data_IF_546362720208
#
_entry.id   IF_546362720208
#
_cell.length_a   1.000
_cell.length_b   1.000
_cell.length_c   1.000
_cell.angle_alpha   90.00
_cell.angle_beta   90.00
_cell.angle_gamma   90.00
#
_symmetry.space_group_name_H-M   'P 1'
#
loop_
_entity.id
_entity.type
_entity.pdbx_description
1 polymer ?
#
# COMPACT_ATOMS: atom_id res chain seq x y z
N UNK A 1 -0.77 -12.70 -3.59
CA UNK A 1 -0.76 -13.61 -2.69
C UNK A 1 -2.39 -14.00 -2.94
N UNK A 2 -2.38 -15.05 -3.16
CA UNK A 2 -4.37 -15.51 -3.57
C UNK A 2 -4.71 -16.48 -2.53
N UNK A 3 -5.22 -16.28 -1.34
CA UNK A 3 -5.65 -17.63 -0.63
C UNK A 3 -6.87 -18.14 -0.34
N UNK A 4 -7.22 -19.56 -0.06
CA UNK A 4 -8.09 -20.46 0.00
C UNK A 4 -9.62 -20.22 -0.26
N UNK A 5 -10.10 -18.59 -0.37
CA UNK A 5 -11.23 -18.19 -0.09
C UNK A 5 -11.15 -17.05 -1.27
N UNK A 6 -10.17 -17.50 -2.12
CA UNK A 6 -9.96 -16.37 -3.45
C UNK A 6 -9.42 -15.17 -3.36
N UNK A 7 -9.42 -14.14 -2.08
CA UNK A 7 -9.04 -13.14 -1.56
C UNK A 7 -7.28 -12.95 -2.14
N UNK A 8 -7.35 -11.99 -2.43
CA UNK A 8 -6.21 -11.44 -2.77
C UNK A 8 -5.14 -10.18 -2.01
N UNK A 9 -4.04 -10.31 -1.91
CA UNK A 9 -3.49 -9.52 -1.27
C UNK A 9 -1.83 -8.61 -2.39
N UNK A 10 -1.82 -8.29 -2.98
CA UNK A 10 -0.69 -7.56 -3.55
C UNK A 10 0.07 -6.83 -3.23
N UNK A 11 0.88 -5.98 -3.68
CA UNK A 11 2.28 -5.39 -3.22
C UNK A 11 2.62 -4.65 -4.37
N UNK A 12 3.21 -3.33 -4.52
CA UNK A 12 4.34 -2.50 -5.43
C UNK A 12 4.82 -1.84 -4.65
N UNK A 13 5.84 -1.94 -5.27
CA UNK A 13 7.63 -1.17 -4.52
C UNK A 13 7.77 -0.30 -5.15
N UNK A 14 8.62 0.86 -5.03
CA UNK A 14 9.32 1.84 -6.31
C UNK A 14 10.48 1.60 -6.64
N UNK A 15 11.76 1.70 -7.20
CA UNK A 15 13.18 1.69 -7.65
C UNK A 15 13.80 1.65 -6.19
N UNK A 16 13.70 2.48 -4.82
CA UNK A 16 14.19 1.74 -3.55
C UNK A 16 13.32 0.99 -2.97
N UNK A 17 13.18 0.04 -4.07
CA UNK A 17 12.28 -1.22 -2.72
C UNK A 17 11.30 -1.13 -1.93
N UNK A 18 11.08 0.38 -1.68
CA UNK A 18 9.65 1.09 -0.58
C UNK A 18 8.47 0.53 -1.37
N UNK A 19 7.55 0.41 -0.19
CA UNK A 19 6.25 -0.67 -0.73
C UNK A 19 4.98 0.86 -0.91
N UNK A 20 4.54 1.32 -1.94
CA UNK A 20 4.11 2.45 -2.72
C UNK A 20 2.68 2.17 -2.63
N UNK A 21 2.21 0.43 -2.12
CA UNK A 21 0.94 0.25 -2.83
C UNK A 21 0.80 -1.16 -2.11
N UNK A 22 -0.45 -1.26 -1.45
CA UNK A 22 -0.95 -2.79 -1.20
C UNK A 22 -2.61 -2.66 -1.39
N UNK A 23 -3.02 -3.80 -2.28
CA UNK A 23 -4.37 -3.84 -3.01
C UNK A 23 -4.94 -5.20 -2.12
N UNK A 24 -5.30 -4.72 -1.51
CA UNK A 24 -6.51 -6.12 -0.53
C UNK A 24 -7.90 -6.31 -1.07
N UNK A 25 -7.93 -7.35 -1.83
CA UNK A 25 -9.70 -7.72 -2.17
C UNK A 25 -10.51 -7.29 -1.62
N UNK A 26 -10.35 -7.39 -0.10
CA UNK A 26 -11.79 -7.55 0.68
C UNK A 26 -11.61 -6.23 1.42
N UNK A 27 -10.61 -5.28 1.75
CA UNK A 27 -10.40 -4.19 2.79
C UNK A 27 -10.13 -3.22 1.70
N UNK A 28 -9.49 -3.24 0.55
CA UNK A 28 -9.38 -1.59 -0.31
C UNK A 28 -7.91 -1.48 -0.39
N UNK A 29 -7.36 -0.53 -0.87
CA UNK A 29 -6.21 -0.09 -1.39
C UNK A 29 -5.55 0.97 -0.43
N UNK A 30 -4.39 1.07 -0.03
CA UNK A 30 -3.66 1.57 0.89
C UNK A 30 -2.47 1.87 -0.34
N UNK A 31 -2.05 3.49 0.18
CA UNK A 31 -1.39 4.08 -0.88
C UNK A 31 -0.27 4.75 -0.07
N UNK A 32 1.09 5.04 -0.55
CA UNK A 32 1.79 5.39 0.46
C UNK A 32 3.14 6.61 -0.54
N UNK A 33 3.36 7.59 -0.13
CA UNK A 33 4.80 8.22 -0.43
C UNK A 33 5.53 8.22 0.48
N UNK A 34 7.19 8.57 -0.07
CA UNK A 34 7.51 8.65 0.83
C UNK A 34 8.51 10.18 0.27
N UNK A 35 9.40 10.73 1.18
CA UNK A 35 10.36 11.71 0.60
C UNK A 35 11.83 10.65 0.50
N UNK A 36 12.44 12.00 0.05
CA UNK A 36 14.23 11.53 -0.10
C UNK A 36 14.64 10.82 0.77
N UNK A 37 14.75 10.82 1.91
CA UNK A 37 15.61 10.38 2.77
C UNK A 37 14.71 9.39 3.76
N UNK A 38 13.51 8.46 2.80
CA UNK A 38 12.97 7.47 2.99
C UNK A 38 11.69 7.54 4.30
N UNK A 39 11.38 8.60 4.49
CA UNK A 39 10.33 8.94 5.24
C UNK A 39 8.89 8.53 4.90
N UNK A 40 7.83 7.98 5.20
CA UNK A 40 6.75 8.28 5.11
C UNK A 40 5.98 9.52 4.94
N UNK A 41 5.46 10.20 4.21
CA UNK A 41 5.30 11.44 4.03
C UNK A 41 3.76 11.55 3.86
N UNK A 42 3.31 10.37 3.07
CA UNK A 42 1.25 10.35 3.35
C UNK A 42 1.02 9.12 3.65
N UNK A 43 -0.13 8.93 4.08
CA UNK A 43 -0.92 7.44 3.72
C UNK A 43 -2.45 7.80 3.05
N UNK A 44 -2.62 7.38 2.72
CA UNK A 44 -4.22 6.86 1.97
C UNK A 44 -4.84 5.40 2.08
N UNK A 45 -5.94 5.62 3.00
CA UNK A 45 -6.80 4.50 3.28
C UNK A 45 -8.36 4.39 2.86
N UNK A 46 -8.84 3.49 2.64
CA UNK A 46 -9.80 3.60 2.30
C UNK A 46 -11.22 4.12 3.50
N UNK A 47 -10.03 4.57 5.04
CA UNK A 47 -11.05 4.82 5.50
C UNK A 47 -10.83 6.47 6.26
N UNK A 48 -9.89 6.77 5.22
CA UNK A 48 -9.49 8.12 5.41
C UNK A 48 -7.46 8.62 5.02
N UNK A 49 -7.45 9.41 4.84
CA UNK A 49 -5.95 10.17 4.68
C UNK A 49 -4.99 10.83 5.74
N UNK A 50 -3.49 10.63 5.51
CA UNK A 50 -2.94 11.40 7.17
C UNK A 50 -1.72 12.01 5.93
N UNK A 51 -0.99 12.78 6.20
CA UNK A 51 0.26 14.05 5.43
C UNK A 51 0.81 14.70 6.57
#
# INVERSE_FOLDING_TARGET
MTYDDASTTSYTYDAGNRQIQIVDSLSGTITRTYDNLEHLTAETTPQGSVS
#
